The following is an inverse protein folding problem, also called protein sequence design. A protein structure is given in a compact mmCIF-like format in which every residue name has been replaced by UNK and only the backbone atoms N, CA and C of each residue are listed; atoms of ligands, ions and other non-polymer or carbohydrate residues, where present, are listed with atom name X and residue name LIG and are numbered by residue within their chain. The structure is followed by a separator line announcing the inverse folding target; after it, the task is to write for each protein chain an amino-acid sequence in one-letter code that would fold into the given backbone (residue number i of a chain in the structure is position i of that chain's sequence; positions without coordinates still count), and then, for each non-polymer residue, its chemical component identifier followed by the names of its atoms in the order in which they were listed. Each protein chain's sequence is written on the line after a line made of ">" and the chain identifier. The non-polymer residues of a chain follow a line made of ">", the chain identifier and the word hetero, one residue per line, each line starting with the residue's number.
data_IF_467371028808
#
_entry.id   IF_467371028808
#
_cell.length_a   1.000
_cell.length_b   1.000
_cell.length_c   1.000
_cell.angle_alpha   90.00
_cell.angle_beta   90.00
_cell.angle_gamma   90.00
#
_symmetry.space_group_name_H-M   'P 1'
#
loop_
_entity.id
_entity.type
_entity.pdbx_description
1 polymer ?
#
# COMPACT_ATOMS: atom_id res chain seq x y z
N UNK A 1 -25.09 1.85 -23.68
CA UNK A 1 -25.61 2.73 -22.42
C UNK A 1 -24.22 2.17 -21.62
N UNK A 2 -23.36 3.43 -20.84
CA UNK A 2 -22.55 3.13 -19.77
C UNK A 2 -22.82 2.68 -18.59
N UNK A 3 -22.93 1.69 -17.52
CA UNK A 3 -23.12 1.75 -15.96
C UNK A 3 -22.16 2.35 -15.45
N UNK A 4 -22.53 3.50 -14.91
CA UNK A 4 -21.79 3.88 -13.85
C UNK A 4 -22.38 3.46 -12.33
N UNK A 5 -21.42 2.71 -11.25
CA UNK A 5 -21.53 2.08 -10.41
C UNK A 5 -21.87 3.27 -9.36
N UNK A 6 -22.32 2.36 -8.09
CA UNK A 6 -22.57 3.69 -7.10
C UNK A 6 -21.35 3.62 -5.77
N UNK A 7 -21.02 5.38 -5.28
CA UNK A 7 -19.81 5.35 -4.80
C UNK A 7 -19.66 3.95 -3.57
N UNK A 8 -21.21 3.41 -3.14
CA UNK A 8 -21.17 2.16 -2.16
C UNK A 8 -20.20 1.10 -2.38
N UNK A 9 -20.66 0.85 -3.89
CA UNK A 9 -20.11 0.29 -4.66
C UNK A 9 -18.29 0.60 -5.00
N UNK A 10 -18.24 1.19 -5.86
CA UNK A 10 -16.90 1.70 -5.91
C UNK A 10 -15.82 1.92 -4.33
N UNK A 11 -16.46 2.07 -3.15
CA UNK A 11 -15.64 1.82 -1.86
C UNK A 11 -15.60 0.39 -1.68
N UNK A 12 -16.57 -0.20 -1.54
CA UNK A 12 -16.47 -2.03 -1.40
C UNK A 12 -15.53 -2.54 -2.43
N UNK A 13 -15.43 -2.08 -3.60
CA UNK A 13 -14.50 -2.74 -4.08
C UNK A 13 -12.98 -2.73 -3.94
N UNK A 14 -13.11 -0.68 -3.99
CA UNK A 14 -11.33 -0.30 -3.25
C UNK A 14 -10.77 -1.33 -2.45
N UNK A 15 -12.00 -1.23 -1.22
CA UNK A 15 -11.98 -1.93 0.09
C UNK A 15 -11.23 -3.71 -0.36
N UNK A 16 -11.65 -4.08 -1.21
CA UNK A 16 -11.63 -5.72 -1.48
C UNK A 16 -10.44 -5.89 -1.84
N UNK A 17 -9.97 -5.11 -2.90
CA UNK A 17 -8.85 -4.88 -3.86
C UNK A 17 -7.53 -4.82 -2.72
N UNK A 18 -7.91 -3.40 -1.94
CA UNK A 18 -6.81 -3.32 -1.05
C UNK A 18 -6.42 -4.71 -0.02
N UNK A 19 -7.63 -5.03 0.77
CA UNK A 19 -7.58 -6.68 1.48
C UNK A 19 -6.78 -7.56 0.69
N UNK A 20 -7.57 -7.81 -0.68
CA UNK A 20 -6.16 -9.12 -1.30
C UNK A 20 -5.09 -8.51 -1.38
N UNK A 21 -4.33 -7.32 -1.87
CA UNK A 21 -2.93 -6.91 -2.18
C UNK A 21 -2.74 -6.60 -0.82
N UNK A 22 -2.99 -6.34 0.19
CA UNK A 22 -2.25 -6.62 1.69
C UNK A 22 -2.32 -8.05 2.19
N UNK A 23 -2.90 -8.66 1.82
CA UNK A 23 -2.81 -10.57 2.06
C UNK A 23 -1.43 -10.83 1.45
N UNK A 24 -1.25 -10.55 -0.09
CA UNK A 24 -0.38 -10.91 -1.09
C UNK A 24 0.95 -10.10 -0.58
N UNK A 25 1.05 -8.96 0.06
CA UNK A 25 2.21 -8.22 0.36
C UNK A 25 2.55 -8.93 1.77
N UNK A 26 1.59 -9.51 2.62
CA UNK A 26 2.20 -9.81 4.04
C UNK A 26 2.79 -10.99 3.41
N UNK A 27 2.43 -11.92 2.76
CA UNK A 27 2.86 -13.37 2.20
C UNK A 27 4.21 -13.12 1.57
N UNK A 28 4.57 -11.69 0.78
CA UNK A 28 5.47 -11.72 -0.20
C UNK A 28 6.54 -11.76 1.28
N UNK A 29 6.29 -10.77 1.68
CA UNK A 29 7.32 -9.98 2.77
C UNK A 29 7.81 -11.00 3.63
N UNK A 30 6.42 -11.96 4.04
CA UNK A 30 7.23 -12.67 4.78
C UNK A 30 8.39 -13.41 4.55
N UNK A 31 8.19 -14.21 3.35
CA UNK A 31 9.14 -15.41 2.27
C UNK A 31 9.93 -14.66 1.88
N UNK A 32 10.12 -13.15 2.25
CA UNK A 32 11.52 -12.60 1.82
C UNK A 32 12.94 -13.04 1.90
N UNK A 33 14.11 -13.22 1.67
CA UNK A 33 14.96 -13.60 2.19
C UNK A 33 15.74 -12.54 2.71
N UNK A 34 15.64 -11.14 1.99
CA UNK A 34 16.52 -9.99 2.57
C UNK A 34 15.95 -9.59 4.12
N UNK A 35 16.22 -8.43 4.10
CA UNK A 35 16.29 -7.39 5.04
C UNK A 35 15.02 -6.05 4.15
N UNK A 36 13.84 -5.74 5.26
CA UNK A 36 13.15 -4.87 5.53
C UNK A 36 13.43 -3.73 5.77
N UNK A 37 13.73 -2.70 5.39
CA UNK A 37 13.74 -1.13 6.21
C UNK A 37 12.50 -0.34 5.89
N UNK A 38 12.46 0.55 7.09
CA UNK A 38 11.60 1.14 7.25
C UNK A 38 11.75 2.68 7.02
N UNK A 39 11.18 3.71 6.01
CA UNK A 39 10.88 5.17 6.14
C UNK A 39 9.99 5.68 6.86
N UNK A 40 10.04 6.61 8.05
CA UNK A 40 8.53 7.19 8.41
C UNK A 40 8.64 8.70 8.19
N UNK A 41 7.66 8.98 8.02
CA UNK A 41 7.35 10.64 7.67
C UNK A 41 6.33 11.01 8.41
N UNK A 42 6.80 12.16 9.50
CA UNK A 42 5.50 12.38 10.03
C UNK A 42 5.27 14.05 10.34
N UNK A 43 4.41 14.23 9.82
CA UNK A 43 4.11 15.69 9.38
C UNK A 43 2.57 16.18 10.40
N UNK A 44 2.76 17.60 10.16
CA UNK A 44 1.16 18.00 10.95
C UNK A 44 0.63 19.10 9.54
N UNK A 45 -0.74 18.48 9.16
CA UNK A 45 -0.92 19.46 8.40
C UNK A 45 -1.48 21.25 9.10
N UNK A 46 -1.67 21.94 7.61
CA UNK A 46 -2.50 22.89 8.11
C UNK A 46 -3.05 23.49 9.21
N UNK A 47 -4.59 22.59 8.93
CA UNK A 47 -5.50 22.14 9.99
C UNK A 47 -5.48 21.33 11.05
N UNK A 48 -3.72 21.40 11.84
CA UNK A 48 -3.64 21.11 12.91
C UNK A 48 -3.59 19.72 13.01
N UNK A 49 -3.62 18.58 12.02
CA UNK A 49 -3.70 17.21 11.81
C UNK A 49 -2.16 16.01 12.03
N UNK A 50 -2.22 15.58 12.94
CA UNK A 50 -0.87 15.25 12.78
C UNK A 50 -1.13 13.69 11.69
N UNK A 51 -0.37 13.58 11.14
CA UNK A 51 -0.30 12.15 9.94
C UNK A 51 1.17 11.56 10.11
N UNK A 52 0.93 10.18 9.98
CA UNK A 52 2.37 9.33 10.43
C UNK A 52 2.61 8.66 8.56
N UNK A 53 2.94 9.02 7.83
CA UNK A 53 3.27 8.07 6.79
C UNK A 53 4.28 7.47 6.99
N UNK A 54 4.08 5.67 7.14
CA UNK A 54 4.90 4.43 6.76
C UNK A 54 5.32 3.91 5.90
N UNK A 55 6.56 4.13 5.17
CA UNK A 55 6.94 3.50 4.13
C UNK A 55 8.17 1.94 4.02
N UNK A 56 7.47 1.14 3.75
CA UNK A 56 8.62 0.07 3.52
C UNK A 56 9.04 -0.44 2.75
N UNK A 57 11.00 -0.39 2.82
CA UNK A 57 11.63 -0.77 1.53
C UNK A 57 12.20 -2.58 1.36
N UNK A 58 12.07 -3.04 0.56
CA UNK A 58 12.34 -4.28 0.19
C UNK A 58 13.03 -4.70 -0.75
N UNK A 59 13.77 -5.67 -0.50
CA UNK A 59 14.71 -6.37 -1.97
C UNK A 59 13.90 -7.77 -2.31
N UNK A 60 13.31 -7.53 -3.39
CA UNK A 60 12.37 -9.30 -3.70
C UNK A 60 13.70 -10.16 -4.21
N UNK A 61 13.02 -11.09 -4.52
CA UNK A 61 13.84 -12.65 -4.90
C UNK A 61 14.28 -12.59 -6.15
N UNK A 62 13.35 -11.93 -7.10
CA UNK A 62 13.83 -11.82 -8.31
C UNK A 62 14.84 -10.50 -8.57
N UNK A 63 15.41 -9.59 -7.47
CA UNK A 63 15.82 -8.13 -7.39
C UNK A 63 15.09 -7.31 -9.01
N UNK A 64 13.77 -7.21 -9.23
CA UNK A 64 12.74 -6.80 -10.36
C UNK A 64 13.03 -5.42 -9.57
N UNK A 65 14.06 -4.33 -9.63
CA UNK A 65 13.53 -2.97 -9.36
C UNK A 65 12.27 -2.64 -10.08
N UNK A 66 10.93 -2.60 -9.61
CA UNK A 66 9.98 -1.77 -9.98
C UNK A 66 9.90 -0.53 -10.15
N UNK A 67 9.37 -0.04 -11.24
CA UNK A 67 10.01 1.69 -10.90
C UNK A 67 8.90 2.69 -10.20
N UNK A 68 9.90 3.37 -9.31
CA UNK A 68 9.04 3.86 -8.27
C UNK A 68 7.84 5.08 -8.84
N UNK A 69 6.77 4.61 -8.23
CA UNK A 69 5.56 5.33 -8.96
C UNK A 69 5.88 6.74 -8.23
#
# INVERSE_FOLDING_TARGET
>A
MAFIPSADTVKTDILKLYKTHQSNMQDLLQNTPGKISFAIDAWTSPNIIGFLGITGHFIDVDWNRTPDI
#
